data_IF_864006526330
#
_entry.id   IF_864006526330
#
_cell.length_a   1.000
_cell.length_b   1.000
_cell.length_c   1.000
_cell.angle_alpha   90.00
_cell.angle_beta   90.00
_cell.angle_gamma   90.00
#
_symmetry.space_group_name_H-M   'P 1'
#
loop_
_entity.id
_entity.type
_entity.pdbx_description
1 polymer ?
#
# COMPACT_ATOMS: atom_id res chain seq x y z
N UNK A 1 1.57 -8.34 23.43
CA UNK A 1 1.11 -9.24 23.11
C UNK A 1 1.90 -10.52 23.53
N UNK A 2 3.23 -11.00 23.07
CA UNK A 2 4.11 -11.71 23.37
C UNK A 2 4.50 -11.64 24.97
N UNK A 3 4.73 -10.56 25.74
CA UNK A 3 4.89 -10.23 27.43
C UNK A 3 3.62 -10.80 27.87
N UNK A 4 2.27 -10.63 27.18
CA UNK A 4 1.59 -11.11 28.00
C UNK A 4 1.00 -12.90 27.86
N UNK A 5 2.08 -13.32 27.19
CA UNK A 5 1.67 -14.37 26.30
C UNK A 5 0.72 -15.27 25.92
N UNK A 6 0.44 -14.01 24.94
CA UNK A 6 -0.77 -14.44 23.97
C UNK A 6 -0.21 -14.47 22.53
N UNK A 7 1.12 -14.67 22.16
CA UNK A 7 1.64 -15.32 20.69
C UNK A 7 3.49 -15.49 21.19
N UNK A 8 3.91 -16.12 20.77
CA UNK A 8 4.94 -16.72 20.86
C UNK A 8 6.13 -15.87 20.31
N UNK A 9 5.88 -15.25 19.09
CA UNK A 9 6.83 -14.23 18.79
C UNK A 9 6.32 -12.76 18.90
N UNK A 10 7.25 -11.31 18.77
CA UNK A 10 7.04 -10.37 18.30
C UNK A 10 7.07 -10.00 17.46
N UNK A 11 6.02 -10.49 16.40
CA UNK A 11 6.07 -10.58 15.39
C UNK A 11 4.33 -10.50 14.46
N UNK A 12 4.11 -9.42 13.60
CA UNK A 12 2.67 -9.76 12.90
C UNK A 12 2.58 -9.80 11.07
N UNK A 13 1.58 -10.26 10.81
CA UNK A 13 1.58 -10.98 9.70
C UNK A 13 0.34 -9.35 9.02
N UNK A 14 0.34 -8.52 7.65
CA UNK A 14 -0.09 -7.66 7.49
C UNK A 14 -1.09 -8.30 6.14
N UNK A 15 -1.85 -8.12 5.81
CA UNK A 15 -2.87 -7.98 4.09
C UNK A 15 -3.90 -7.04 4.17
N UNK A 16 -3.64 -6.22 3.10
CA UNK A 16 -4.84 -4.96 3.18
C UNK A 16 -5.80 -5.65 2.27
N UNK A 17 -5.36 -6.56 1.19
CA UNK A 17 -6.54 -6.22 0.27
C UNK A 17 -6.45 -5.49 -0.81
N UNK A 18 -7.31 -5.25 -1.72
CA UNK A 18 -6.99 -4.22 -2.60
C UNK A 18 -8.20 -2.88 -2.27
N UNK A 19 -7.55 -1.71 -2.70
CA UNK A 19 -7.87 -0.30 -2.16
C UNK A 19 -9.59 0.22 -2.11
N UNK A 20 -10.59 -0.73 -2.57
CA UNK A 20 -12.15 -0.84 -2.60
C UNK A 20 -12.27 -1.70 -1.74
N UNK A 21 -11.67 -2.44 -1.28
CA UNK A 21 -12.01 -3.66 0.05
C UNK A 21 -12.62 -2.75 1.10
N UNK A 22 -13.19 -2.98 2.09
CA UNK A 22 -13.60 -2.80 3.62
C UNK A 22 -12.72 -3.75 4.14
N UNK A 23 -12.11 -5.10 3.78
CA UNK A 23 -11.46 -6.06 4.88
C UNK A 23 -10.29 -6.44 4.56
N UNK A 24 -9.56 -6.66 5.50
CA UNK A 24 -8.43 -6.60 5.57
C UNK A 24 -7.63 -7.24 7.25
N UNK A 25 -6.71 -7.81 7.25
CA UNK A 25 -6.32 -8.64 8.49
C UNK A 25 -5.19 -8.60 8.28
N UNK A 26 -4.63 -8.26 10.13
CA UNK A 26 -3.65 -8.48 10.91
C UNK A 26 -3.28 -9.65 11.51
N UNK A 27 -2.20 -10.18 11.50
CA UNK A 27 -1.88 -11.92 12.18
C UNK A 27 -0.72 -11.34 13.32
N UNK A 28 -0.91 -11.55 14.72
CA UNK A 28 0.15 -11.07 15.59
C UNK A 28 0.66 -12.78 15.52
N UNK A 29 2.01 -13.03 16.26
CA UNK A 29 2.81 -14.21 16.54
C UNK A 29 2.65 -14.94 15.26
N UNK A 30 2.77 -14.19 14.01
CA UNK A 30 3.48 -14.75 12.83
C UNK A 30 4.38 -15.21 13.13
N UNK A 31 5.08 -16.43 12.41
CA UNK A 31 6.75 -17.01 11.93
C UNK A 31 6.55 -16.91 10.28
N UNK A 32 7.79 -16.28 10.03
CA UNK A 32 8.13 -16.79 8.65
C UNK A 32 9.42 -17.41 8.33
N UNK A 33 9.06 -18.25 7.49
CA UNK A 33 10.22 -19.18 7.51
C UNK A 33 11.02 -19.19 5.93
N UNK A 34 10.63 -18.19 5.10
CA UNK A 34 11.02 -18.10 3.48
C UNK A 34 12.11 -16.65 3.78
N UNK A 35 12.67 -16.28 3.05
CA UNK A 35 13.52 -15.15 2.85
C UNK A 35 13.21 -14.25 3.49
N UNK A 36 13.97 -13.04 4.16
CA UNK A 36 13.86 -11.85 4.62
C UNK A 36 14.38 -10.69 3.88
N UNK A 37 14.16 -9.65 4.21
CA UNK A 37 14.92 -8.66 3.97
C UNK A 37 15.42 -8.15 5.63
N UNK A 38 16.78 -7.61 6.15
CA UNK A 38 17.37 -6.90 7.22
C UNK A 38 16.13 -5.61 7.09
N UNK A 39 15.88 -5.16 8.17
CA UNK A 39 14.89 -4.46 8.26
C UNK A 39 16.25 -3.23 9.30
N UNK A 40 16.24 -1.81 9.10
CA UNK A 40 16.96 -1.04 9.99
C UNK A 40 16.45 -1.16 11.31
N UNK A 41 17.25 -1.54 12.22
CA UNK A 41 17.02 -1.09 13.72
C UNK A 41 18.05 0.17 14.37
N UNK A 42 17.57 0.42 15.81
CA UNK A 42 18.26 1.55 16.31
C UNK A 42 19.61 1.20 17.30
N UNK A 43 20.00 1.93 17.74
CA UNK A 43 21.23 1.39 18.09
C UNK A 43 21.31 0.40 19.92
N UNK A 44 20.00 -0.03 20.17
CA UNK A 44 19.70 -0.93 20.67
C UNK A 44 19.45 -2.23 20.48
N UNK A 45 19.68 -2.38 18.97
CA UNK A 45 19.01 -3.92 18.13
C UNK A 45 17.45 -3.83 18.20
N UNK A 46 16.93 -2.33 17.98
CA UNK A 46 15.03 -2.25 18.07
C UNK A 46 14.91 -1.95 16.43
N UNK A 47 14.07 -2.92 16.31
CA UNK A 47 13.23 -2.09 15.03
C UNK A 47 12.18 -1.35 15.34
N UNK A 48 12.73 -0.20 15.18
CA UNK A 48 11.30 1.04 16.06
C UNK A 48 10.43 1.32 14.10
N UNK A 49 11.15 1.23 12.88
CA UNK A 49 10.59 1.55 11.91
C UNK A 49 10.41 0.43 11.02
N UNK A 50 10.34 0.35 10.28
CA UNK A 50 9.80 -0.71 8.98
C UNK A 50 10.78 -0.32 7.72
N UNK A 51 11.89 0.12 8.03
CA UNK A 51 12.75 0.65 6.60
C UNK A 51 13.56 -0.85 6.17
N UNK A 52 13.59 -1.01 4.53
CA UNK A 52 14.01 -2.06 3.84
C UNK A 52 14.90 -1.63 2.81
N UNK A 53 15.60 -2.55 1.99
CA UNK A 53 16.17 -1.37 0.83
C UNK A 53 15.32 -1.98 -0.40
N UNK A 54 14.57 -1.22 -1.39
CA UNK A 54 14.02 -1.23 -2.70
C UNK A 54 15.14 -1.50 -3.80
N UNK A 55 15.27 -2.30 -4.41
CA UNK A 55 16.12 -2.66 -5.56
C UNK A 55 15.69 -2.01 -6.69
N UNK A 56 14.20 -2.15 -6.97
CA UNK A 56 13.74 -1.59 -8.31
C UNK A 56 12.15 -1.13 -8.57
N UNK A 57 12.34 0.13 -8.91
CA UNK A 57 10.54 0.42 -9.23
C UNK A 57 10.53 0.31 -10.62
N UNK A 58 9.46 -0.15 -11.12
CA UNK A 58 9.20 0.02 -12.96
C UNK A 58 7.35 -0.23 -12.86
N UNK A 59 7.15 0.49 -14.05
CA UNK A 59 5.73 0.11 -14.38
C UNK A 59 5.97 -0.62 -15.90
N UNK A 60 5.26 -1.90 -16.08
CA UNK A 60 5.10 -2.85 -16.70
C UNK A 60 3.22 -3.12 -17.29
N UNK A 61 3.32 -3.57 -18.41
CA UNK A 61 2.16 -3.74 -19.30
C UNK A 61 2.29 -2.76 -20.54
N UNK A 62 1.02 -2.51 -21.75
CA UNK A 62 0.93 -2.18 -22.65
C UNK A 62 -0.06 -2.27 -23.36
N UNK A 63 -0.56 -1.13 -24.30
CA UNK A 63 -1.78 -1.42 -25.29
C UNK A 63 -0.77 -2.39 -26.50
N UNK A 64 -1.97 -3.42 -26.66
CA UNK A 64 -1.36 -4.21 -28.28
C UNK A 64 -0.30 -5.14 -28.21
N UNK A 65 -0.92 -6.47 -27.05
CA UNK A 65 -0.12 -7.27 -26.54
C UNK A 65 1.56 -7.13 -26.34
N UNK A 66 2.23 -5.85 -26.54
CA UNK A 66 2.99 -5.83 -26.44
C UNK A 66 3.81 -5.83 -24.85
N UNK A 67 4.16 -6.70 -23.83
CA UNK A 67 4.89 -6.34 -22.55
C UNK A 67 5.71 -4.81 -22.53
N UNK A 68 5.68 -3.87 -22.35
CA UNK A 68 6.48 -3.12 -22.10
C UNK A 68 7.00 -2.91 -20.61
N UNK A 69 7.90 -2.98 -20.48
CA UNK A 69 8.64 -2.64 -19.10
C UNK A 69 9.35 -0.84 -19.00
N UNK A 70 8.91 -0.05 -18.29
CA UNK A 70 9.44 1.49 -17.99
C UNK A 70 9.77 1.28 -17.13
N UNK A 71 11.24 1.30 -16.62
CA UNK A 71 12.03 1.77 -15.29
C UNK A 71 11.74 2.82 -15.20
N UNK A 72 11.77 2.70 -13.58
CA UNK A 72 11.22 3.95 -12.90
C UNK A 72 12.84 4.11 -11.84
N UNK A 73 13.60 5.28 -11.83
CA UNK A 73 14.78 5.78 -11.23
C UNK A 73 14.46 5.91 -9.92
N UNK A 74 15.10 4.90 -8.85
CA UNK A 74 15.03 5.25 -7.57
C UNK A 74 16.24 5.89 -7.14
N UNK A 75 16.83 6.85 -5.83
CA UNK A 75 17.78 7.58 -5.47
C UNK A 75 19.26 6.64 -5.36
N UNK A 76 18.99 5.25 -5.36
CA UNK A 76 19.83 4.51 -5.32
C UNK A 76 20.22 3.20 -5.34
N UNK A 77 21.04 2.20 -5.70
CA UNK A 77 20.52 0.84 -6.40
C UNK A 77 20.02 -0.14 -4.92
N UNK A 78 19.90 0.46 -3.86
CA UNK A 78 19.62 -0.20 -2.66
C UNK A 78 18.78 0.85 -1.63
N UNK A 79 17.86 1.72 -2.21
CA UNK A 79 17.52 2.86 -2.04
C UNK A 79 16.44 2.06 -0.31
N UNK A 80 16.91 3.19 0.42
CA UNK A 80 15.98 2.94 1.99
C UNK A 80 14.45 3.07 2.05
N UNK A 81 13.84 2.64 1.94
CA UNK A 81 12.18 2.98 2.11
C UNK A 81 11.54 2.35 3.17
N UNK A 82 10.77 3.41 3.70
CA UNK A 82 9.27 2.80 4.54
C UNK A 82 8.14 2.00 3.95
N UNK A 83 7.89 1.04 5.22
CA UNK A 83 6.65 0.45 4.89
C UNK A 83 5.81 0.69 5.95
N UNK A 84 4.66 1.44 5.30
CA UNK A 84 4.50 2.79 5.54
C UNK A 84 2.52 2.22 6.14
N UNK A 85 1.68 1.67 6.57
CA UNK A 85 0.55 1.23 6.73
C UNK A 85 -0.32 2.37 6.77
N UNK A 86 0.16 3.26 7.08
CA UNK A 86 -0.29 4.70 7.32
C UNK A 86 -0.41 5.72 6.74
N UNK A 87 0.02 5.18 5.63
CA UNK A 87 0.18 6.40 4.21
C UNK A 87 -0.65 6.02 3.11
N UNK A 88 -1.21 6.61 2.79
CA UNK A 88 -2.58 6.41 1.68
C UNK A 88 -1.79 6.20 0.15
N UNK A 89 -0.59 6.71 -0.02
CA UNK A 89 -0.13 6.90 -1.03
C UNK A 89 1.67 5.89 -1.18
N UNK A 90 2.13 6.04 -2.68
CA UNK A 90 3.75 5.84 -2.79
C UNK A 90 4.52 7.45 -2.49
N UNK A 91 5.10 7.30 -1.66
CA UNK A 91 6.24 8.44 -2.04
C UNK A 91 7.20 8.54 -2.28
N UNK A 92 7.02 9.19 -3.50
CA UNK A 92 8.28 8.79 -4.92
C UNK A 92 9.26 10.22 -3.88
N UNK A 93 10.69 10.08 -5.14
CA UNK A 93 10.81 11.55 -5.69
C UNK A 93 10.58 12.05 -6.59
N UNK A 94 10.48 13.75 -6.52
CA UNK A 94 9.42 14.07 -7.86
C UNK A 94 9.77 13.52 -9.38
N UNK A 95 11.30 13.02 -9.81
CA UNK A 95 11.50 12.78 -11.08
C UNK A 95 10.81 11.51 -11.06
N UNK A 96 10.89 10.50 -9.78
CA UNK A 96 9.77 9.62 -10.00
C UNK A 96 8.51 9.37 -10.53
N UNK A 97 7.54 10.30 -9.80
CA UNK A 97 6.43 10.57 -10.13
C UNK A 97 6.29 10.91 -11.26
N UNK A 98 7.28 11.98 -11.50
CA UNK A 98 6.96 12.29 -13.26
C UNK A 98 7.18 10.75 -14.00
N UNK A 99 7.98 10.10 -13.99
CA UNK A 99 8.45 8.70 -14.91
C UNK A 99 7.05 8.28 -14.75
N UNK A 100 6.70 8.18 -13.71
CA UNK A 100 4.89 7.38 -13.16
C UNK A 100 4.15 7.98 -14.14
N UNK A 101 3.80 9.94 -13.95
CA UNK A 101 2.79 10.09 -15.14
C UNK A 101 3.08 9.66 -16.59
N UNK A 102 4.72 9.69 -16.86
CA UNK A 102 4.84 9.67 -18.20
C UNK A 102 4.56 8.34 -18.57
N UNK A 103 4.68 6.96 -17.97
CA UNK A 103 4.58 5.82 -17.97
C UNK A 103 2.45 5.15 -18.42
N UNK A 104 2.16 6.12 -17.46
CA UNK A 104 0.71 6.21 -17.15
C UNK A 104 -0.24 6.82 -17.73
N UNK A 105 0.20 7.85 -19.25
CA UNK A 105 -0.04 9.10 -19.73
C UNK A 105 -0.55 9.90 -18.40
N UNK A 106 -0.49 10.10 -17.30
CA UNK A 106 -0.96 10.87 -16.57
C UNK A 106 -1.32 12.40 -16.35
N UNK A 107 -1.69 13.11 -16.06
CA UNK A 107 -2.00 15.09 -16.36
C UNK A 107 -1.99 14.73 -14.94
N UNK A 108 -1.53 16.09 -14.14
CA UNK A 108 -1.61 16.80 -12.76
C UNK A 108 -3.28 16.99 -12.64
N UNK A 109 -3.75 16.95 -11.92
CA UNK A 109 -5.55 17.74 -11.72
C UNK A 109 -4.78 18.90 -10.75
N UNK A 110 -6.31 20.09 -10.67
CA UNK A 110 -6.06 20.90 -10.06
C UNK A 110 -5.80 21.04 -8.44
N UNK A 111 -5.83 19.72 -7.78
CA UNK A 111 -5.46 19.89 -6.58
C UNK A 111 -3.25 19.55 -6.76
N UNK A 112 -3.44 19.18 -8.17
CA UNK A 112 -2.03 18.24 -8.17
C UNK A 112 -1.86 16.68 -8.04
N UNK A 113 -2.75 16.13 -7.90
CA UNK A 113 -2.57 14.78 -7.78
C UNK A 113 -2.75 14.25 -9.02
N UNK A 114 -1.75 13.27 -9.25
CA UNK A 114 -1.80 12.35 -10.56
C UNK A 114 -3.09 11.96 -11.01
N UNK A 115 -3.57 12.18 -12.10
CA UNK A 115 -4.94 11.94 -12.59
C UNK A 115 -4.57 11.37 -14.08
N UNK A 116 -5.85 9.76 -14.00
CA UNK A 116 -5.02 8.95 -15.76
C UNK A 116 -7.17 8.84 -15.31
N UNK A 117 -6.87 8.83 -17.11
CA UNK A 117 -8.62 8.20 -17.14
C UNK A 117 -8.83 6.61 -16.74
N UNK A 118 -10.03 6.48 -16.11
CA UNK A 118 -9.99 5.13 -14.85
C UNK A 118 -10.18 3.74 -16.25
N UNK A 119 -10.39 4.20 -17.43
CA UNK A 119 -9.88 3.46 -18.50
C UNK A 119 -8.51 2.30 -18.51
N UNK A 120 -7.75 2.92 -17.83
CA UNK A 120 -6.40 2.34 -17.37
C UNK A 120 -6.53 1.16 -16.60
N UNK A 121 -7.53 0.57 -15.93
CA UNK A 121 -7.66 -0.49 -15.11
C UNK A 121 -7.88 -1.50 -15.97
N UNK A 122 -8.08 -1.70 -17.05
CA UNK A 122 -8.61 -2.22 -18.19
C UNK A 122 -7.31 -3.00 -19.07
N UNK A 123 -6.17 -2.12 -19.25
CA UNK A 123 -4.99 -2.39 -19.77
C UNK A 123 -3.90 -3.30 -18.92
N UNK A 124 -4.51 -4.14 -17.73
CA UNK A 124 -3.45 -5.22 -16.93
C UNK A 124 -1.80 -4.64 -16.57
N UNK A 125 -2.37 -3.33 -16.50
CA UNK A 125 -0.84 -2.58 -15.70
C UNK A 125 -0.77 -3.00 -14.87
N UNK A 126 0.72 -3.17 -14.07
CA UNK A 126 1.38 -3.04 -12.95
C UNK A 126 2.44 -1.92 -12.41
N UNK A 127 2.68 -2.09 -11.66
CA UNK A 127 3.94 -0.99 -10.65
C UNK A 127 3.99 -2.52 -9.45
N UNK A 128 5.84 -1.93 -10.16
CA UNK A 128 6.51 -3.34 -9.66
C UNK A 128 7.84 -2.70 -9.16
N UNK A 129 7.51 -3.20 -7.76
CA UNK A 129 8.53 -3.43 -6.60
C UNK A 129 9.43 -4.19 -6.44
N UNK A 130 10.54 -3.82 -6.74
CA UNK A 130 12.01 -4.92 -6.43
C UNK A 130 12.41 -4.83 -4.99
N UNK A 131 12.66 -6.14 -3.96
CA UNK A 131 13.23 -5.83 -3.47
C UNK A 131 14.59 -7.34 -3.63
N UNK A 132 15.55 -7.49 -2.23
CA UNK A 132 16.36 -8.63 -2.75
C UNK A 132 15.65 -10.11 -2.21
N UNK A 133 16.10 -10.71 -3.36
CA UNK A 133 15.22 -11.71 -3.97
C UNK A 133 13.72 -11.85 -3.54
N UNK A 134 12.34 -10.43 -3.88
CA UNK A 134 11.71 -10.80 -4.68
C UNK A 134 11.21 -9.81 -4.92
N UNK A 135 9.82 -10.00 -6.04
CA UNK A 135 9.12 -8.46 -6.43
C UNK A 135 7.50 -8.74 -6.02
N UNK A 136 7.49 -7.85 -6.07
CA UNK A 136 6.01 -6.90 -5.46
C UNK A 136 4.95 -6.56 -6.84
N UNK A 137 4.08 -7.08 -7.13
CA UNK A 137 3.54 -6.57 -8.63
C UNK A 137 2.19 -6.36 -8.10
N UNK A 138 1.82 -4.78 -8.66
CA UNK A 138 0.58 -4.34 -7.63
C UNK A 138 0.11 -3.91 -9.19
N UNK A 139 -1.31 -4.84 -9.38
CA UNK A 139 -1.68 -3.99 -10.41
C UNK A 139 -2.82 -2.63 -10.42
N UNK A 140 -2.11 -1.55 -11.60
CA UNK A 140 -2.62 0.23 -11.05
C UNK A 140 -3.86 -0.50 -10.80
N UNK A 141 -5.01 -1.01 -11.43
CA UNK A 141 -6.19 -0.65 -11.15
C UNK A 141 -6.58 -1.48 -9.84
N UNK A 142 -6.01 -2.04 -8.89
CA UNK A 142 -6.00 -1.75 -7.02
C UNK A 142 -5.63 -0.59 -6.43
N UNK A 143 -4.68 0.37 -6.90
CA UNK A 143 -4.19 1.57 -6.66
C UNK A 143 -5.14 3.07 -6.97
N UNK A 144 -5.98 2.73 -7.82
CA UNK A 144 -6.51 3.69 -8.31
C UNK A 144 -7.84 4.31 -7.56
N UNK A 145 -8.32 5.44 -6.97
CA UNK A 145 -9.19 5.86 -6.23
C UNK A 145 -10.05 6.94 -7.63
N UNK A 146 -11.52 6.95 -7.36
CA UNK A 146 -11.83 7.80 -8.09
C UNK A 146 -11.70 9.35 -7.71
N UNK A 147 -11.68 10.15 -8.96
CA UNK A 147 -10.73 11.43 -8.85
C UNK A 147 -12.53 12.48 -8.75
N UNK A 148 -12.17 13.26 -7.67
CA UNK A 148 -13.57 14.16 -7.49
C UNK A 148 -13.86 15.56 -7.41
N UNK A 149 -14.40 16.31 -8.08
CA UNK A 149 -14.74 17.37 -7.87
C UNK A 149 -14.67 17.76 -6.54
N UNK A 150 -14.31 19.44 -6.15
CA UNK A 150 -15.06 20.14 -4.79
C UNK A 150 -16.09 19.43 -4.22
N UNK A 151 -17.14 19.15 -5.16
CA UNK A 151 -18.59 19.00 -4.68
C UNK A 151 -18.98 17.56 -4.56
N UNK A 152 -17.90 16.50 -4.33
CA UNK A 152 -17.58 14.90 -4.48
C UNK A 152 -18.12 14.66 -5.47
N UNK A 153 -18.50 15.38 -6.33
CA UNK A 153 -18.70 14.36 -7.67
C UNK A 153 -17.79 13.85 -8.63
N UNK A 154 -18.02 12.84 -9.41
CA UNK A 154 -16.87 12.06 -10.25
C UNK A 154 -16.33 12.97 -11.19
N UNK A 155 -15.06 13.46 -10.71
CA UNK A 155 -14.50 14.63 -11.62
C UNK A 155 -14.25 13.60 -13.38
N UNK A 156 -14.56 14.21 -14.72
CA UNK A 156 -14.38 14.18 -16.13
C UNK A 156 -13.20 14.59 -16.94
N UNK A 157 -12.62 13.93 -17.61
CA UNK A 157 -12.08 14.65 -18.71
C UNK A 157 -12.96 15.53 -19.53
N UNK A 158 -12.61 16.17 -20.49
CA UNK A 158 -13.10 16.95 -21.61
C UNK A 158 -13.96 16.16 -22.46
N UNK A 159 -13.79 14.67 -22.53
CA UNK A 159 -14.15 13.80 -23.75
C UNK A 159 -15.23 13.03 -22.65
N UNK A 160 -15.47 13.13 -21.56
CA UNK A 160 -16.56 12.47 -20.78
C UNK A 160 -15.99 11.32 -20.11
N UNK A 161 -15.37 11.26 -20.05
CA UNK A 161 -14.71 10.06 -19.01
C UNK A 161 -13.92 9.78 -17.58
N UNK A 162 -14.50 9.30 -16.96
CA UNK A 162 -14.14 9.32 -15.20
C UNK A 162 -12.40 9.60 -15.69
N UNK A 163 -12.40 10.19 -14.25
CA UNK A 163 -10.68 10.22 -13.75
C UNK A 163 -10.16 9.58 -12.65
N UNK A 164 -9.35 9.13 -12.06
CA UNK A 164 -9.24 8.23 -11.08
C UNK A 164 -7.94 9.32 -11.05
N UNK A 165 -7.52 8.67 -10.00
CA UNK A 165 -6.09 9.57 -9.09
C UNK A 165 -5.31 8.11 -9.04
N UNK A 166 -3.98 8.44 -9.50
CA UNK A 166 -3.26 7.60 -9.41
C UNK A 166 -2.20 7.98 -8.28
N UNK A 167 -1.90 7.31 -6.54
CA UNK A 167 -1.66 7.41 -5.15
C UNK A 167 -0.26 7.54 -5.23
N UNK A 168 0.23 8.66 -5.99
CA UNK A 168 1.59 8.76 -5.75
C UNK A 168 2.39 10.09 -6.11
N UNK A 169 2.78 10.26 -4.91
CA UNK A 169 3.18 11.65 -4.33
C UNK A 169 4.37 12.43 -4.29
N UNK A 170 5.09 13.54 -4.53
CA UNK A 170 6.61 13.54 -4.60
C UNK A 170 6.40 13.69 -2.81
N UNK A 171 7.80 13.49 -2.37
CA UNK A 171 8.46 13.29 -0.83
C UNK A 171 8.54 15.03 -0.89
N UNK A 172 8.66 15.94 0.50
CA UNK A 172 8.67 17.18 0.52
C UNK A 172 9.73 17.53 0.02
N UNK A 173 11.06 16.63 0.80
CA UNK A 173 12.39 17.09 0.30
C UNK A 173 13.13 16.18 -0.87
N UNK A 174 14.38 16.47 -1.23
CA UNK A 174 14.74 14.88 -2.02
C UNK A 174 16.38 14.43 -1.31
N UNK A 175 15.95 14.64 0.24
CA UNK A 175 16.60 13.90 0.64
C UNK A 175 15.66 12.82 1.93
N UNK A 176 14.89 13.23 2.27
CA UNK A 176 13.33 12.65 2.95
C UNK A 176 13.35 11.07 2.33
N UNK A 177 12.81 10.42 3.37
CA UNK A 177 12.55 8.89 3.50
C UNK A 177 11.77 8.33 2.28
N UNK A 178 11.98 7.57 1.47
CA UNK A 178 10.96 6.75 0.44
C UNK A 178 9.64 6.20 1.04
N UNK A 179 8.74 6.29 0.96
CA UNK A 179 7.63 5.63 1.93
C UNK A 179 6.83 4.41 0.91
N UNK A 180 6.66 3.14 1.26
CA UNK A 180 5.51 2.53 0.36
C UNK A 180 4.44 2.12 1.02
N UNK A 181 3.19 2.96 0.93
CA UNK A 181 1.94 3.20 1.66
C UNK A 181 1.03 1.91 1.30
N UNK A 182 -0.45 2.17 1.53
CA UNK A 182 -1.12 1.44 1.26
C UNK A 182 -1.28 0.91 -0.23
N UNK A 183 -1.22 2.07 -1.50
CA UNK A 183 -1.29 0.82 -2.51
C UNK A 183 -0.30 -0.04 -2.80
N UNK A 184 0.95 -0.29 -2.17
CA UNK A 184 1.71 -1.50 -2.08
C UNK A 184 1.14 -2.45 -1.20
N UNK A 185 0.87 -2.49 -0.14
CA UNK A 185 0.46 -3.41 0.50
C UNK A 185 -1.32 -3.88 0.55
N UNK A 186 -1.52 -3.15 -0.73
CA UNK A 186 -2.71 -4.03 -1.53
C UNK A 186 -2.59 -5.35 -2.27
N UNK A 187 -1.23 -5.22 -3.00
CA UNK A 187 -1.18 -6.64 -3.11
C UNK A 187 0.61 -7.76 -2.42
N UNK A 188 0.55 -7.19 -1.58
CA UNK A 188 1.91 -7.36 -0.51
C UNK A 188 1.50 -8.37 0.80
N UNK A 189 1.51 -9.75 1.10
CA UNK A 189 2.02 -9.68 2.34
C UNK A 189 3.14 -9.56 3.09
N UNK A 190 3.15 -8.61 4.35
CA UNK A 190 4.52 -8.27 4.65
C UNK A 190 4.10 -8.46 6.15
N UNK A 191 5.32 -9.28 6.73
CA UNK A 191 5.55 -10.02 7.66
C UNK A 191 6.53 -8.77 8.52
N UNK A 192 6.01 -8.11 9.69
CA UNK A 192 6.89 -7.31 10.63
C UNK A 192 7.36 -8.41 11.50
N UNK A 193 8.55 -8.81 11.44
CA UNK A 193 9.11 -9.41 12.58
C UNK A 193 10.08 -8.59 13.37
N UNK A 194 9.71 -8.08 14.66
CA UNK A 194 10.32 -7.19 15.24
C UNK A 194 11.66 -7.90 16.59
N UNK A 195 10.97 -8.67 16.77
CA UNK A 195 12.18 -9.82 17.11
C UNK A 195 13.30 -10.41 17.07
N UNK A 196 13.44 -10.26 15.32
CA UNK A 196 14.75 -10.74 14.61
C UNK A 196 14.94 -9.33 13.60
N UNK A 197 14.59 -8.22 13.87
CA UNK A 197 14.47 -7.10 13.11
C UNK A 197 14.32 -7.46 11.51
N UNK A 198 13.35 -8.22 11.27
CA UNK A 198 12.73 -8.37 9.47
C UNK A 198 12.22 -8.01 9.05
N UNK A 199 11.90 -8.04 7.58
CA UNK A 199 10.87 -8.01 7.21
C UNK A 199 10.56 -9.17 6.18
N UNK A 200 9.39 -10.58 6.22
CA UNK A 200 9.43 -10.93 5.00
C UNK A 200 8.97 -10.43 3.97
N UNK A 201 8.55 -10.64 2.80
CA UNK A 201 7.67 -10.07 1.72
C UNK A 201 6.85 -11.46 0.90
N UNK A 202 5.87 -11.76 0.62
CA UNK A 202 5.33 -12.13 -0.25
C UNK A 202 4.30 -11.48 -1.29
N UNK A 203 4.46 -11.62 -2.38
CA UNK A 203 3.13 -11.35 -3.67
C UNK A 203 1.71 -12.32 -2.90
N UNK A 204 0.91 -10.97 -2.53
CA UNK A 204 -0.56 -11.60 -2.04
C UNK A 204 -1.10 -11.96 -3.15
N UNK A 205 -2.60 -13.21 -3.20
CA UNK A 205 -3.33 -13.23 -3.83
C UNK A 205 -4.32 -12.41 -3.91
N UNK A 206 -4.13 -11.58 -4.97
CA UNK A 206 -5.06 -10.53 -4.96
C UNK A 206 -6.47 -10.89 -5.52
N UNK A 207 -7.93 -10.45 -5.14
CA UNK A 207 -9.55 -10.91 -5.38
C UNK A 207 -9.33 -12.16 -5.03
N UNK A 208 -8.71 -12.52 -3.62
CA UNK A 208 -9.19 -13.74 -2.96
C UNK A 208 -10.58 -13.38 -2.29
N UNK A 209 -11.26 -14.23 -2.58
CA UNK A 209 -13.06 -14.78 -1.86
C UNK A 209 -12.69 -14.95 -0.75
N UNK A 210 -11.93 -15.75 -0.42
CA UNK A 210 -11.64 -16.82 0.75
C UNK A 210 -10.04 -16.14 1.22
N UNK A 211 -9.98 -15.85 2.79
CA UNK A 211 -8.63 -15.45 2.81
C UNK A 211 -8.79 -16.61 3.94
N UNK A 212 -8.29 -18.01 2.73
CA UNK A 212 -7.24 -19.21 3.54
C UNK A 212 -5.58 -18.68 4.18
N UNK A 213 -5.80 -17.44 5.16
CA UNK A 213 -4.77 -17.43 5.61
C UNK A 213 -4.47 -18.40 6.34
N UNK A 214 -3.44 -19.15 6.06
CA UNK A 214 -2.86 -20.25 7.10
C UNK A 214 -2.27 -19.61 7.74
N UNK A 215 -2.66 -19.90 9.23
CA UNK A 215 -1.66 -19.40 10.64
C UNK A 215 -0.55 -20.05 10.16
N UNK A 216 0.21 -19.23 9.93
CA UNK A 216 1.58 -19.52 9.73
C UNK A 216 2.33 -20.32 11.14
N UNK A 217 1.77 -21.45 11.64
CA UNK A 217 2.16 -22.39 12.35
C UNK A 217 3.20 -21.66 13.39
N UNK A 218 2.94 -21.37 14.74
CA UNK A 218 3.97 -21.02 15.50
C UNK A 218 4.94 -22.61 15.74
N UNK A 219 6.09 -22.12 16.06
CA UNK A 219 7.19 -23.26 16.46
C UNK A 219 6.39 -22.74 18.30
N UNK A 220 5.90 -24.20 18.76
CA UNK A 220 5.92 -24.42 20.26
C UNK A 220 4.40 -23.85 20.77
N UNK A 221 3.17 -24.26 19.80
CA UNK A 221 2.14 -24.92 20.70
C UNK A 221 0.88 -23.45 20.83
N UNK A 222 1.26 -22.64 21.10
CA UNK A 222 0.39 -21.31 21.01
C UNK A 222 -0.37 -20.83 19.11
N UNK A 223 -1.31 -20.68 18.68
CA UNK A 223 -1.73 -20.73 17.44
C UNK A 223 -1.49 -18.68 17.28
N UNK A 224 -1.04 -18.30 16.10
CA UNK A 224 -1.33 -17.20 15.71
C UNK A 224 -2.72 -16.30 16.59
N UNK A 225 -2.64 -15.21 16.40
CA UNK A 225 -3.96 -14.50 16.82
C UNK A 225 -3.82 -13.68 16.16
N UNK A 226 -5.27 -13.81 14.86
CA UNK A 226 -5.67 -13.27 13.65
C UNK A 226 -7.09 -11.94 14.39
N UNK A 227 -6.89 -10.74 13.91
CA UNK A 227 -7.51 -9.83 13.68
C UNK A 227 -8.18 -9.50 12.39
N UNK A 228 -9.32 -9.90 12.33
CA UNK A 228 -10.01 -8.63 11.16
C UNK A 228 -10.06 -7.48 11.60
N UNK A 229 -9.86 -6.42 10.28
CA UNK A 229 -10.51 -5.35 10.43
C UNK A 229 -11.60 -5.08 8.74
N UNK A 230 -12.83 -4.95 9.95
CA UNK A 230 -14.08 -4.55 9.01
C UNK A 230 -13.81 -3.03 9.03
N UNK A 231 -14.10 -2.51 7.79
CA UNK A 231 -14.78 -0.66 7.59
C UNK A 231 -15.90 -0.82 6.94
N UNK A 232 -16.74 -0.79 8.39
CA UNK A 232 -17.95 0.09 8.01
C UNK A 232 -18.25 1.44 7.74
N UNK A 233 -18.40 1.37 6.76
CA UNK A 233 -18.77 3.17 6.16
C UNK A 233 -20.31 3.42 7.08
N UNK A 234 -19.92 4.36 8.22
CA UNK A 234 -21.32 4.95 9.08
C UNK A 234 -21.93 6.53 7.88
N UNK A 235 -22.77 6.25 7.12
CA UNK A 235 -23.46 7.45 6.44
C UNK A 235 -23.60 7.81 7.87
N UNK A 236 -22.64 9.53 7.73
CA UNK A 236 -23.06 10.56 8.57
C UNK A 236 -24.64 10.96 8.61
N UNK A 237 -25.72 10.66 8.79
CA UNK A 237 -26.61 10.76 8.66
C UNK A 237 -26.78 12.08 9.59
N UNK A 238 -26.64 13.34 9.55
CA UNK A 238 -27.14 14.85 10.29
C UNK A 238 -28.85 14.39 10.52
N UNK A 239 -29.43 14.15 11.20
CA UNK A 239 -30.66 14.33 11.09
C UNK A 239 -30.67 15.72 11.61
N UNK A 240 -31.19 16.68 11.23
CA UNK A 240 -30.85 18.14 11.81
C UNK A 240 -31.82 18.07 13.14
N UNK A 241 -31.62 17.96 14.48
CA UNK A 241 -32.26 18.27 15.48
C UNK A 241 -32.29 19.88 15.37
N UNK A 242 -33.31 20.43 14.86
CA UNK A 242 -33.64 22.16 15.48
C UNK A 242 -33.95 22.12 17.33
N UNK A 243 -32.64 22.50 17.96
CA UNK A 243 -32.95 22.79 19.50
C UNK A 243 -33.70 24.53 19.45
N UNK A 244 -34.86 24.22 19.84
CA UNK A 244 -35.95 25.74 20.27
C UNK A 244 -34.81 26.08 21.15
N UNK A 245 -34.28 27.54 21.31
CA UNK A 245 -33.79 27.79 22.71
C UNK A 245 -34.92 28.62 23.36
N UNK A 246 -35.12 27.89 25.19
CA UNK A 246 -35.85 29.07 25.59
C UNK A 246 -35.53 30.16 26.16
N UNK A 247 -36.73 31.20 26.02
CA UNK A 247 -36.05 32.70 26.30
C UNK A 247 -36.08 32.83 27.71
N UNK A 248 -35.07 33.50 27.94
CA UNK A 248 -34.83 34.67 29.22
C UNK A 248 -34.90 36.18 28.73
#
# INVERSE_FOLDING_TARGET
>A
MKSAGLTNTSAYGIYLNDSRSTEGSIIFGVYWQHDHAANTANSNGQATDFVISATSLAITGGSNNKRATTNIALPNKQAPVLLDTGNPSIDVRLAAVEAIGTALNANPGPDGSMQVTCDISNKGMNMVFGFSGTMIQVPIEMMLTPAKNKDGSQEKDNNGNNLCVVPVNPTANDDDLLSFGAPFFSAAYAVMDLQNTKVGLAQAKVNATESNIQEITAQNGNPPVTVRAEFKSKSWNSGRRVYRVPSV
#
